data_IF_187158995276
#
_entry.id   IF_187158995276
#
_cell.length_a   1.000
_cell.length_b   1.000
_cell.length_c   1.000
_cell.angle_alpha   90.00
_cell.angle_beta   90.00
_cell.angle_gamma   90.00
#
_symmetry.space_group_name_H-M   'P 1'
#
loop_
_entity.id
_entity.type
_entity.pdbx_description
1 polymer ?
#
# COMPACT_ATOMS: atom_id res chain seq x y z
N UNK A 1 39.72 12.88 34.87
CA UNK A 1 38.80 11.78 35.00
C UNK A 1 36.96 12.05 34.75
N UNK A 2 36.68 11.58 33.46
CA UNK A 2 35.27 12.03 33.07
C UNK A 2 34.71 11.48 31.44
N UNK A 3 34.94 10.22 31.22
CA UNK A 3 34.69 9.64 30.26
C UNK A 3 33.21 9.69 30.12
N UNK A 4 32.29 10.98 29.23
CA UNK A 4 30.90 10.58 28.56
C UNK A 4 30.96 9.37 27.51
N UNK A 5 31.21 8.42 27.97
CA UNK A 5 30.20 7.18 27.30
C UNK A 5 28.62 7.47 27.50
N UNK A 6 27.84 8.20 26.77
CA UNK A 6 26.73 7.44 26.27
C UNK A 6 25.78 8.25 25.09
N UNK A 7 26.24 8.03 23.78
CA UNK A 7 26.02 8.41 22.63
C UNK A 7 25.84 7.02 21.87
N UNK A 8 24.93 6.02 22.21
CA UNK A 8 25.22 4.88 21.55
C UNK A 8 24.55 5.27 20.21
N UNK A 9 25.76 5.35 19.09
CA UNK A 9 25.04 5.78 17.36
C UNK A 9 24.54 4.57 17.07
N UNK A 10 22.98 4.79 16.38
CA UNK A 10 22.30 4.16 15.29
C UNK A 10 23.48 3.94 14.33
N UNK A 11 23.34 2.58 14.49
CA UNK A 11 24.05 1.65 13.50
C UNK A 11 23.69 1.97 11.71
N UNK A 12 24.33 2.16 10.95
CA UNK A 12 23.55 1.94 9.76
C UNK A 12 23.25 0.32 9.14
N UNK A 13 21.91 0.60 9.30
CA UNK A 13 21.28 -0.79 8.52
C UNK A 13 20.17 -1.93 8.91
N UNK A 14 19.58 -0.95 10.46
CA UNK A 14 18.55 -1.07 11.40
C UNK A 14 17.51 -0.55 11.49
N UNK A 15 16.38 -0.62 10.24
CA UNK A 15 15.08 0.14 10.32
C UNK A 15 14.58 -0.01 11.49
N UNK A 16 14.70 1.31 12.86
CA UNK A 16 14.41 1.15 14.16
C UNK A 16 12.59 1.68 14.16
N UNK A 17 11.76 0.90 13.66
CA UNK A 17 10.51 0.76 13.12
C UNK A 17 10.40 0.75 14.46
N UNK A 18 10.31 2.01 15.53
CA UNK A 18 9.57 1.43 16.59
C UNK A 18 8.28 0.52 16.30
N UNK A 19 7.66 -0.46 17.12
CA UNK A 19 7.49 -1.01 17.13
C UNK A 19 5.87 -1.19 17.85
N UNK A 20 5.19 0.04 17.74
CA UNK A 20 3.89 0.42 17.89
C UNK A 20 3.31 -0.12 16.99
N UNK A 21 1.75 0.24 17.38
CA UNK A 21 0.45 -0.60 16.65
C UNK A 21 -0.16 0.50 15.62
N UNK A 22 -0.07 0.36 14.33
CA UNK A 22 -0.79 1.50 13.49
C UNK A 22 -2.10 1.34 13.24
N UNK A 23 -2.99 2.27 13.17
CA UNK A 23 -4.46 2.15 13.02
C UNK A 23 -4.77 3.12 11.77
N UNK A 24 -5.18 2.19 10.79
CA UNK A 24 -5.43 3.50 9.31
C UNK A 24 -7.53 3.44 9.56
N UNK A 25 -7.53 4.83 9.26
CA UNK A 25 -8.93 5.58 10.14
C UNK A 25 -10.07 5.37 8.75
N UNK A 26 -11.29 5.47 9.25
CA UNK A 26 -11.98 5.67 7.29
C UNK A 26 -11.46 7.10 6.63
N UNK A 27 -10.99 8.09 7.33
CA UNK A 27 -10.48 9.32 6.75
C UNK A 27 -9.40 9.06 6.01
N UNK A 28 -8.99 7.88 5.83
CA UNK A 28 -7.51 7.78 5.29
C UNK A 28 -6.00 8.12 6.09
N UNK A 29 -6.48 8.81 7.28
CA UNK A 29 -5.35 8.78 7.96
C UNK A 29 -4.61 7.45 8.71
N UNK A 30 -3.40 7.56 8.79
CA UNK A 30 -2.90 6.52 10.12
C UNK A 30 -2.42 7.12 11.02
N UNK A 31 -2.51 6.43 12.47
CA UNK A 31 -1.94 6.87 13.50
C UNK A 31 -1.31 5.79 14.21
N UNK A 32 -0.38 6.00 14.72
CA UNK A 32 0.73 5.63 15.46
C UNK A 32 0.50 5.27 17.06
N UNK A 33 0.38 4.29 17.94
CA UNK A 33 0.23 4.32 19.44
C UNK A 33 1.37 3.43 19.98
N UNK A 34 2.33 3.92 20.71
CA UNK A 34 3.57 3.44 21.07
C UNK A 34 3.40 2.99 22.68
N UNK A 35 1.94 2.98 23.41
CA UNK A 35 1.71 2.41 24.27
C UNK A 35 0.48 1.44 24.12
N UNK A 36 0.29 0.18 25.23
CA UNK A 36 -1.04 -0.40 24.94
C UNK A 36 -2.08 0.32 24.87
N UNK A 37 -3.08 -0.62 24.01
CA UNK A 37 -4.05 0.50 23.49
C UNK A 37 -5.47 -0.47 23.87
N UNK A 38 -6.66 -0.38 24.13
CA UNK A 38 -7.58 -0.91 24.22
C UNK A 38 -8.49 -0.85 22.82
N UNK A 39 -8.99 -1.78 21.77
CA UNK A 39 -9.91 -1.36 20.90
C UNK A 39 -10.81 -0.31 21.14
N UNK A 40 -11.63 -0.89 22.42
CA UNK A 40 -12.71 0.13 22.66
C UNK A 40 -12.24 1.79 22.67
N UNK A 41 -11.14 2.22 22.78
CA UNK A 41 -10.62 3.51 23.14
C UNK A 41 -10.45 4.00 21.70
N UNK A 42 -9.98 2.92 20.73
CA UNK A 42 -10.41 3.78 18.98
C UNK A 42 -11.70 3.73 19.19
N UNK A 43 -12.46 2.85 18.95
CA UNK A 43 -13.76 3.29 18.47
C UNK A 43 -14.70 3.64 19.30
N UNK A 44 -14.74 3.88 20.19
CA UNK A 44 -15.33 5.30 20.78
C UNK A 44 -14.77 6.83 20.18
N UNK A 45 -13.69 6.93 19.53
CA UNK A 45 -13.08 8.35 18.75
C UNK A 45 -14.40 8.35 17.59
N UNK A 46 -14.25 7.14 16.70
CA UNK A 46 -14.98 6.61 15.97
C UNK A 46 -15.89 5.85 15.91
N UNK A 47 -17.18 5.79 16.22
CA UNK A 47 -18.22 4.92 16.11
C UNK A 47 -19.22 4.40 15.23
N UNK A 48 -19.67 3.86 15.10
CA UNK A 48 -19.67 2.94 13.99
C UNK A 48 -18.85 2.25 12.73
N UNK A 49 -17.74 1.99 13.41
CA UNK A 49 -16.78 1.11 13.02
C UNK A 49 -15.83 0.10 13.82
N UNK A 50 -15.68 -0.98 12.88
CA UNK A 50 -15.18 -1.74 14.00
C UNK A 50 -13.38 -2.30 13.35
N UNK A 51 -12.78 -2.73 14.35
CA UNK A 51 -11.71 -2.55 14.08
C UNK A 51 -10.95 -4.11 13.87
N UNK A 52 -9.93 -4.25 12.49
CA UNK A 52 -9.77 -5.50 11.84
C UNK A 52 -8.21 -5.25 11.94
N UNK A 53 -7.32 -6.83 12.00
CA UNK A 53 -6.03 -7.13 11.90
C UNK A 53 -5.84 -6.90 10.50
N UNK A 54 -4.94 -6.36 10.22
CA UNK A 54 -4.70 -6.22 8.47
C UNK A 54 -4.15 -8.23 8.29
N UNK A 55 -3.65 -8.54 9.30
CA UNK A 55 -2.77 -10.07 9.00
C UNK A 55 -4.23 -11.06 8.83
N UNK A 56 -5.15 -10.75 9.24
CA UNK A 56 -6.95 -11.78 9.30
C UNK A 56 -7.65 -11.39 7.95
N UNK A 57 -7.25 -10.16 7.10
CA UNK A 57 -7.88 -9.94 5.82
C UNK A 57 -7.02 -10.92 5.00
N UNK A 58 -8.17 -11.55 4.47
CA UNK A 58 -8.68 -12.74 3.08
C UNK A 58 -9.64 -12.52 2.31
N UNK A 59 -9.10 -12.19 1.17
CA UNK A 59 -10.40 -12.07 0.12
C UNK A 59 -11.30 -13.37 0.25
N UNK A 60 -12.36 -13.33 -0.11
CA UNK A 60 -13.30 -14.50 0.01
C UNK A 60 -13.46 -14.81 1.73
N UNK A 61 -12.93 -14.37 2.71
CA UNK A 61 -13.23 -14.57 4.07
C UNK A 61 -14.09 -13.56 4.63
N UNK A 62 -14.77 -13.68 5.91
CA UNK A 62 -15.44 -12.65 6.48
C UNK A 62 -14.55 -12.06 7.30
N UNK A 63 -14.97 -10.54 8.10
CA UNK A 63 -14.32 -9.97 8.48
C UNK A 63 -14.07 -10.36 9.92
N UNK A 64 -12.83 -10.33 10.37
CA UNK A 64 -12.57 -10.92 12.12
C UNK A 64 -12.18 -9.63 12.54
N UNK A 65 -13.84 -9.16 13.22
CA UNK A 65 -13.17 -8.15 14.15
C UNK A 65 -12.97 -8.34 15.42
N UNK A 66 -12.53 -6.90 16.16
CA UNK A 66 -11.27 -7.12 17.44
C UNK A 66 -12.91 -7.05 17.88
N UNK A 67 -12.80 -7.45 19.28
CA UNK A 67 -14.15 -6.90 20.70
C UNK A 67 -13.16 -6.24 21.07
N UNK A 68 -14.40 -5.10 21.84
CA UNK A 68 -13.80 -3.59 22.43
C UNK A 68 -12.64 -4.16 23.60
N UNK A 69 -12.88 -4.93 24.03
CA UNK A 69 -12.19 -5.11 25.39
C UNK A 69 -10.73 -5.89 24.93
N UNK A 70 -10.49 -6.11 23.86
CA UNK A 70 -9.44 -6.98 23.46
C UNK A 70 -8.25 -5.74 22.85
N UNK A 71 -7.10 -6.24 23.79
CA UNK A 71 -5.71 -5.05 23.72
C UNK A 71 -5.29 -5.32 22.20
N UNK A 72 -4.62 -3.91 21.40
CA UNK A 72 -4.08 -4.12 20.38
C UNK A 72 -2.73 -4.41 20.52
N UNK A 73 -2.24 -5.68 19.71
CA UNK A 73 -0.94 -5.86 19.89
C UNK A 73 -0.04 -5.07 19.00
N UNK A 74 1.09 -4.91 19.65
CA UNK A 74 2.41 -4.12 19.08
C UNK A 74 3.03 -4.45 17.82
N UNK A 75 3.27 -3.75 16.74
CA UNK A 75 3.79 -4.01 15.64
C UNK A 75 2.98 -4.50 14.74
N UNK A 76 1.33 -4.88 15.01
CA UNK A 76 0.38 -5.02 13.83
C UNK A 76 -0.26 -3.56 13.70
N UNK A 77 -0.86 -3.87 12.20
CA UNK A 77 -1.81 -2.36 10.76
C UNK A 77 -3.20 -3.09 11.61
N UNK A 78 -3.85 -2.40 11.83
CA UNK A 78 -5.27 -2.44 11.77
C UNK A 78 -6.36 -1.59 11.17
N UNK A 79 -7.29 -1.79 10.63
CA UNK A 79 -8.09 -1.39 9.68
C UNK A 79 -9.29 -0.96 10.39
N UNK A 80 -9.81 0.30 9.88
CA UNK A 80 -11.27 0.36 10.43
C UNK A 80 -12.38 0.09 9.48
N UNK A 81 -13.17 -0.93 9.39
CA UNK A 81 -14.36 -0.76 8.41
C UNK A 81 -15.53 -0.73 9.04
N UNK A 82 -16.84 0.19 8.27
CA UNK A 82 -18.09 0.03 8.73
C UNK A 82 -18.84 -0.99 9.23
N UNK A 83 -19.79 -0.66 10.36
CA UNK A 83 -20.20 -1.66 11.10
C UNK A 83 -21.25 -2.48 10.27
N UNK A 84 -21.71 -1.54 8.91
CA UNK A 84 -22.58 -2.32 8.22
C UNK A 84 -21.99 -3.40 7.37
N UNK A 85 -20.97 -3.60 7.36
CA UNK A 85 -19.98 -4.66 6.76
C UNK A 85 -19.33 -5.50 7.43
N UNK A 86 -19.51 -5.56 9.09
CA UNK A 86 -19.09 -6.73 9.93
C UNK A 86 -19.16 -7.89 9.60
N UNK A 87 -20.67 -8.69 8.65
CA UNK A 87 -20.59 -9.70 8.38
C UNK A 87 -20.62 -9.96 6.92
N UNK A 88 -20.12 -9.55 6.53
CA UNK A 88 -19.76 -9.68 4.93
C UNK A 88 -18.22 -10.10 4.51
N UNK A 89 -18.29 -10.28 3.45
CA UNK A 89 -16.83 -10.88 2.97
C UNK A 89 -15.74 -9.95 2.43
N UNK A 90 -14.19 -10.30 3.14
CA UNK A 90 -13.41 -9.06 2.26
C UNK A 90 -13.71 -9.29 0.97
N UNK A 91 -13.60 -7.86 0.30
CA UNK A 91 -13.64 -7.89 -1.01
C UNK A 91 -11.77 -8.03 -1.90
N UNK A 92 -11.80 -7.85 -3.30
CA UNK A 92 -10.22 -7.87 -3.93
C UNK A 92 -10.21 -5.92 -3.56
N UNK A 93 -11.75 -5.52 -3.76
CA UNK A 93 -11.69 -3.84 -3.88
C UNK A 93 -11.12 -3.24 -2.21
N UNK A 94 -11.56 -3.94 -1.15
CA UNK A 94 -11.06 -3.60 0.16
C UNK A 94 -9.24 -3.72 0.54
N UNK A 95 -8.60 -4.60 -0.06
CA UNK A 95 -7.20 -5.11 -0.14
C UNK A 95 -6.14 -4.11 -0.99
N UNK A 96 -6.86 -3.74 -2.47
CA UNK A 96 -6.29 -2.89 -2.99
C UNK A 96 -6.46 -1.42 -2.25
N UNK A 97 -7.21 -0.95 -1.76
CA UNK A 97 -7.63 0.30 -1.08
C UNK A 97 -6.43 0.26 0.07
N UNK A 98 -6.08 -1.12 1.07
CA UNK A 98 -5.17 -0.93 1.95
C UNK A 98 -3.92 -0.89 1.29
N UNK A 99 -3.33 -1.31 0.16
CA UNK A 99 -2.54 -1.36 -0.74
C UNK A 99 -1.96 0.58 -1.74
N UNK A 100 -3.30 1.18 -1.48
CA UNK A 100 -2.86 2.29 -1.85
C UNK A 100 -2.79 3.04 -0.66
N UNK A 101 -2.98 2.79 0.39
CA UNK A 101 -2.84 3.71 1.67
C UNK A 101 -1.51 3.40 2.24
N UNK A 102 -1.11 2.51 2.05
CA UNK A 102 0.28 1.81 2.64
C UNK A 102 1.18 2.72 1.50
N UNK A 103 1.08 3.06 0.10
CA UNK A 103 1.32 3.50 -0.89
C UNK A 103 1.92 5.20 -0.91
N UNK A 104 0.60 5.44 -0.13
CA UNK A 104 0.43 7.33 -0.30
C UNK A 104 1.21 7.76 0.49
N UNK A 105 1.53 6.79 2.34
CA UNK A 105 2.58 6.98 3.54
C UNK A 105 4.00 6.94 2.69
N UNK A 106 4.31 5.76 2.18
CA UNK A 106 6.02 5.77 1.48
C UNK A 106 6.23 6.97 0.74
N UNK A 107 5.40 7.61 -0.29
CA UNK A 107 5.78 8.65 -0.88
C UNK A 107 6.11 9.82 -0.24
N UNK A 108 5.43 9.86 1.13
CA UNK A 108 5.49 11.55 1.86
C UNK A 108 6.80 11.49 2.43
N UNK A 109 7.97 9.44 2.65
CA UNK A 109 8.65 9.73 3.38
C UNK A 109 9.57 9.51 1.97
N UNK A 110 9.92 9.64 0.53
CA UNK A 110 10.85 9.58 0.00
C UNK A 110 11.61 10.79 -0.51
N UNK A 111 11.11 11.97 -0.54
CA UNK A 111 11.00 12.92 -0.52
C UNK A 111 12.53 13.32 -0.66
N UNK A 112 13.78 12.84 0.51
CA UNK A 112 14.79 12.69 0.16
C UNK A 112 15.60 11.45 -0.17
N UNK A 113 15.40 10.79 -1.04
CA UNK A 113 16.06 9.51 -1.70
C UNK A 113 16.14 9.59 -3.15
N UNK A 114 16.58 10.50 -3.61
CA UNK A 114 16.87 10.53 -4.94
C UNK A 114 17.75 9.18 -5.48
N UNK A 115 16.60 7.94 -5.83
CA UNK A 115 17.47 7.07 -7.49
C UNK A 115 16.21 6.70 -7.78
N UNK A 116 16.39 6.50 -8.99
CA UNK A 116 16.05 5.87 -10.19
C UNK A 116 14.77 4.62 -9.98
N UNK A 117 13.14 5.60 -9.96
CA UNK A 117 12.26 4.80 -11.21
C UNK A 117 12.65 4.69 -12.36
N UNK A 118 11.86 3.77 -12.64
CA UNK A 118 11.94 3.73 -14.83
C UNK A 118 11.44 4.94 -15.09
N UNK A 119 11.88 5.93 -15.78
CA UNK A 119 11.21 7.20 -16.81
C UNK A 119 9.88 6.46 -17.42
N UNK A 120 8.39 6.83 -16.74
CA UNK A 120 7.50 7.34 -17.80
C UNK A 120 7.52 8.62 -17.92
N UNK A 121 8.06 9.30 -18.90
CA UNK A 121 7.49 10.92 -19.22
C UNK A 121 6.32 10.72 -20.24
N UNK A 122 4.87 11.10 -20.08
CA UNK A 122 5.41 12.52 -20.48
C UNK A 122 3.93 13.48 -19.61
N UNK A 123 4.89 14.65 -19.14
CA UNK A 123 4.52 16.01 -18.39
C UNK A 123 3.26 16.70 -20.03
N UNK A 124 2.28 17.54 -18.99
CA UNK A 124 1.69 18.13 -20.38
C UNK A 124 0.22 18.93 -19.40
N UNK A 125 0.95 19.64 -18.62
CA UNK A 125 0.25 20.72 -18.16
C UNK A 125 -0.54 21.75 -18.96
N UNK A 126 -1.63 22.99 -18.77
CA UNK A 126 -1.99 23.74 -18.13
C UNK A 126 -3.38 23.77 -18.53
N UNK A 127 -4.65 24.17 -17.57
CA UNK A 127 -4.53 24.79 -16.42
C UNK A 127 -5.71 24.33 -15.39
N UNK A 128 -5.98 24.30 -14.00
CA UNK A 128 -6.75 25.05 -13.04
C UNK A 128 -7.78 24.80 -12.69
N UNK A 129 -8.31 23.87 -11.93
CA UNK A 129 -9.13 24.23 -10.90
C UNK A 129 -9.13 22.71 -9.74
N UNK A 130 -9.00 23.67 -8.41
CA UNK A 130 -8.77 22.61 -7.41
C UNK A 130 -10.00 21.63 -7.37
N UNK A 131 -9.88 20.16 -6.36
CA UNK A 131 -10.88 19.65 -5.79
C UNK A 131 -10.45 18.02 -5.32
N UNK A 132 -9.87 17.99 -4.31
CA UNK A 132 -9.49 16.48 -3.98
C UNK A 132 -11.01 15.23 -4.16
N UNK A 133 -9.66 13.90 -4.68
CA UNK A 133 -11.02 13.21 -4.82
C UNK A 133 -11.46 12.53 -3.68
N UNK A 134 -12.19 13.07 -3.04
CA UNK A 134 -13.09 12.57 -2.00
C UNK A 134 -14.61 11.75 -2.31
N UNK A 135 -14.32 10.15 -2.15
CA UNK A 135 -15.18 9.39 -2.75
C UNK A 135 -16.37 9.46 -2.20
N UNK A 136 -16.90 9.83 -2.55
CA UNK A 136 -18.55 10.01 -2.04
C UNK A 136 -19.17 8.93 -2.52
N UNK A 137 -20.20 7.99 -1.78
CA UNK A 137 -20.83 6.47 -1.97
C UNK A 137 -21.93 6.52 -2.02
N UNK A 138 -22.52 7.60 -2.80
CA UNK A 138 -23.73 7.43 -2.88
C UNK A 138 -23.90 7.76 -4.50
N UNK A 139 -25.13 7.28 -4.88
CA UNK A 139 -25.46 7.12 -6.69
C UNK A 139 -25.04 6.39 -7.59
N UNK A 140 -25.92 4.83 -7.63
CA UNK A 140 -25.85 4.25 -8.87
C UNK A 140 -27.55 4.24 -8.87
N UNK A 141 -27.88 4.83 -9.60
CA UNK A 141 -29.29 5.03 -10.10
C UNK A 141 -28.90 5.36 -11.59
N UNK A 142 -29.15 4.55 -12.26
CA UNK A 142 -29.88 4.58 -13.82
C UNK A 142 -28.98 5.62 -14.68
N UNK A 143 -28.79 5.18 -15.65
CA UNK A 143 -29.68 5.19 -17.37
C UNK A 143 -28.57 4.60 -18.58
N UNK A 144 -28.77 4.38 -19.31
CA UNK A 144 -29.10 3.73 -20.50
C UNK A 144 -28.49 4.90 -21.44
N UNK A 145 -28.32 4.38 -22.83
CA UNK A 145 -27.82 5.05 -23.87
C UNK A 145 -26.43 6.02 -24.11
N UNK A 146 -25.59 6.58 -25.59
CA UNK A 146 -25.85 6.01 -26.53
C UNK A 146 -24.77 5.99 -26.64
N UNK A 147 -23.62 4.86 -27.26
CA UNK A 147 -22.90 5.46 -28.71
C UNK A 147 -21.38 6.11 -28.44
N UNK A 148 -20.28 5.79 -28.36
CA UNK A 148 -19.13 6.31 -29.29
C UNK A 148 -18.32 5.13 -29.47
N UNK A 149 -18.49 4.96 -30.90
CA UNK A 149 -17.40 4.07 -31.89
C UNK A 149 -16.67 4.84 -32.15
N UNK A 150 -15.52 4.21 -31.61
CA UNK A 150 -14.13 4.66 -31.32
C UNK A 150 -13.06 3.66 -32.02
N UNK A 151 -12.54 3.75 -33.54
CA UNK A 151 -12.14 2.80 -34.23
C UNK A 151 -11.23 2.22 -33.81
N UNK A 152 -11.26 0.33 -33.95
CA UNK A 152 -9.91 0.17 -33.48
C UNK A 152 -9.14 -0.12 -35.41
N UNK A 153 -7.42 0.74 -34.98
CA UNK A 153 -6.46 0.28 -35.86
C UNK A 153 -5.54 -1.07 -35.11
N UNK A 154 -5.96 -1.77 -35.57
CA UNK A 154 -4.44 -3.13 -35.33
C UNK A 154 -3.03 -2.64 -35.48
N UNK A 155 -2.32 -2.84 -34.24
CA UNK A 155 -1.10 -2.49 -34.16
C UNK A 155 -0.57 -3.64 -34.53
N UNK A 156 0.24 -4.30 -35.63
CA UNK A 156 0.82 -5.26 -35.75
C UNK A 156 2.25 -5.38 -35.27
N UNK A 157 2.24 -6.09 -34.27
CA UNK A 157 3.12 -6.50 -33.22
C UNK A 157 5.01 -7.06 -34.44
N UNK A 158 5.72 -6.32 -34.07
CA UNK A 158 7.16 -6.63 -34.66
C UNK A 158 7.62 -7.60 -33.51
N UNK A 159 8.29 -8.87 -34.21
CA UNK A 159 8.89 -9.51 -32.81
C UNK A 159 10.59 -9.09 -33.66
N UNK A 160 11.50 -8.84 -32.73
CA UNK A 160 12.58 -8.60 -33.89
C UNK A 160 13.37 -10.13 -33.34
N UNK A 161 13.91 -10.61 -34.48
CA UNK A 161 14.50 -11.83 -34.26
C UNK A 161 16.07 -11.97 -34.03
N UNK A 162 16.04 -12.43 -32.75
CA UNK A 162 17.89 -12.57 -32.59
C UNK A 162 18.36 -13.86 -32.58
N UNK A 163 19.23 -13.42 -33.50
CA UNK A 163 20.17 -14.46 -33.79
C UNK A 163 20.83 -15.15 -32.61
N UNK A 164 21.15 -16.29 -33.01
CA UNK A 164 22.08 -17.23 -31.97
C UNK A 164 23.33 -17.22 -32.05
N UNK A 165 23.94 -16.66 -30.69
CA UNK A 165 25.68 -16.71 -30.77
C UNK A 165 25.84 -17.77 -30.75
N UNK A 166 27.00 -18.72 -31.44
CA UNK A 166 27.63 -19.97 -31.46
C UNK A 166 28.86 -19.40 -30.93
N UNK A 167 29.30 -20.02 -29.48
CA UNK A 167 30.65 -19.85 -29.03
C UNK A 167 31.04 -21.54 -29.12
N UNK A 168 32.23 -21.40 -29.40
CA UNK A 168 32.88 -22.87 -28.77
C UNK A 168 34.40 -22.51 -29.41
N UNK A 169 35.27 -23.72 -28.86
CA UNK A 169 36.37 -23.50 -27.89
C UNK A 169 37.69 -23.13 -28.04
N UNK A 170 38.02 -22.33 -27.06
CA UNK A 170 39.90 -22.12 -26.99
C UNK A 170 40.52 -24.02 -26.76
N UNK A 171 40.78 -24.90 -27.54
CA UNK A 171 41.61 -25.79 -26.81
C UNK A 171 43.01 -25.70 -26.26
N UNK A 172 43.19 -25.49 -25.33
CA UNK A 172 44.31 -25.72 -24.38
C UNK A 172 44.90 -26.95 -24.70
N UNK A 173 46.19 -27.74 -24.62
CA UNK A 173 47.10 -28.37 -24.41
C UNK A 173 47.53 -29.46 -25.61
N UNK A 174 48.79 -29.79 -26.42
CA UNK A 174 50.06 -29.88 -25.85
C UNK A 174 50.69 -31.31 -25.91
N UNK A 175 51.83 -31.67 -26.51
CA UNK A 175 52.18 -33.07 -26.72
C UNK A 175 52.94 -33.24 -27.86
N UNK A 176 54.29 -33.20 -28.02
CA UNK A 176 55.22 -33.88 -27.28
C UNK A 176 56.49 -32.94 -27.66
#
# INVERSE_FOLDING_TARGET
MGNYISCTLSGPGGNKQSRGVKVIFPSGEIRHFYQPIKAAEIMMETPNFFLVNTRSLHIGRRFSALNADEDLEMGNVYVMFPMKRLNSFVSAADMGALLLTANSVSKRVSIGSFRILPESSIQGNYYEKSTLPKLNLDDIEDFSSEEFKHRLSMCRSKKPLLETIAEEPVCLRRGF
#
